data_IF_466611376753
#
_entry.id   IF_466611376753
#
_cell.length_a   1.000
_cell.length_b   1.000
_cell.length_c   1.000
_cell.angle_alpha   90.00
_cell.angle_beta   90.00
_cell.angle_gamma   90.00
#
_symmetry.space_group_name_H-M   'P 1'
#
loop_
_entity.id
_entity.type
_entity.pdbx_description
1 polymer ?
#
# COMPACT_ATOMS: atom_id res chain seq x y z
N UNK A 1 -13.10 -9.69 16.58
CA UNK A 1 -11.77 -9.54 16.58
C UNK A 1 -11.24 -10.40 17.26
N UNK A 2 -10.40 -10.99 16.30
CA UNK A 2 -9.60 -12.19 16.89
C UNK A 2 -8.27 -11.42 17.65
N UNK A 3 -7.98 -12.73 19.11
CA UNK A 3 -6.77 -12.90 19.72
C UNK A 3 -6.11 -14.29 19.79
N UNK A 4 -4.82 -14.25 19.94
CA UNK A 4 -4.03 -15.39 20.04
C UNK A 4 -3.71 -15.50 21.51
N UNK A 5 -4.13 -16.64 22.14
CA UNK A 5 -3.68 -16.68 23.45
C UNK A 5 -2.84 -18.47 23.59
N UNK A 6 -2.47 -18.54 25.55
CA UNK A 6 -2.37 -19.83 25.41
C UNK A 6 -3.29 -20.24 26.44
N UNK A 7 -3.60 -21.43 26.09
CA UNK A 7 -4.42 -22.65 27.29
C UNK A 7 -3.69 -22.65 28.67
N UNK A 8 -3.69 -23.08 29.49
CA UNK A 8 -3.10 -23.71 30.77
C UNK A 8 -2.44 -25.30 30.23
N UNK A 9 -2.85 -25.50 29.32
CA UNK A 9 -2.10 -27.01 29.17
C UNK A 9 -0.85 -26.28 27.75
N UNK A 10 -0.77 -25.20 27.46
CA UNK A 10 0.42 -24.84 27.00
C UNK A 10 -0.16 -24.52 25.61
N UNK A 11 -1.01 -25.00 24.99
CA UNK A 11 -1.53 -25.12 23.95
C UNK A 11 -2.26 -23.16 23.27
N UNK A 12 -1.34 -23.56 21.93
CA UNK A 12 -2.25 -22.09 21.26
C UNK A 12 -3.46 -22.32 20.95
N UNK A 13 -4.17 -21.07 21.40
CA UNK A 13 -6.13 -21.13 21.07
C UNK A 13 -6.35 -19.86 20.35
N UNK A 14 -6.94 -19.30 19.67
CA UNK A 14 -7.59 -18.06 18.94
C UNK A 14 -9.13 -17.96 19.50
N UNK A 15 -9.07 -16.88 20.32
CA UNK A 15 -10.74 -16.32 20.80
C UNK A 15 -11.20 -15.08 19.84
N UNK A 16 -12.41 -15.27 19.52
CA UNK A 16 -12.84 -14.20 19.07
C UNK A 16 -13.66 -13.03 19.84
N UNK A 17 -13.63 -11.99 19.90
CA UNK A 17 -14.23 -10.99 20.64
C UNK A 17 -14.73 -9.84 19.49
N UNK A 18 -16.51 -10.07 20.58
CA UNK A 18 -17.18 -9.18 20.54
C UNK A 18 -17.28 -7.88 20.96
N UNK A 19 -17.02 -6.83 20.35
CA UNK A 19 -17.36 -5.64 20.95
C UNK A 19 -19.08 -5.26 21.77
N UNK A 20 -19.21 -5.44 22.86
CA UNK A 20 -20.34 -4.53 23.37
C UNK A 20 -20.81 -2.95 23.88
N UNK A 21 -20.62 -2.46 22.65
CA UNK A 21 -20.79 -1.42 23.45
C UNK A 21 -21.86 -0.89 24.23
N UNK A 22 -21.56 -0.74 25.91
CA UNK A 22 -22.28 0.72 26.57
C UNK A 22 -22.38 1.36 26.42
N UNK A 23 -23.90 2.50 26.05
CA UNK A 23 -23.79 3.53 26.13
C UNK A 23 -23.61 4.13 27.27
N UNK A 24 -23.81 3.95 28.08
CA UNK A 24 -23.55 4.95 29.74
C UNK A 24 -22.35 5.49 29.98
N UNK A 25 -21.25 4.47 29.72
CA UNK A 25 -19.82 4.96 30.76
C UNK A 25 -18.88 5.39 29.81
N UNK A 26 -18.72 5.35 28.29
CA UNK A 26 -17.68 5.45 27.66
C UNK A 26 -16.73 3.82 27.93
N UNK A 27 -17.04 3.52 28.31
CA UNK A 27 -16.36 1.75 28.02
C UNK A 27 -16.64 1.23 27.13
N UNK A 28 -15.72 0.58 26.20
CA UNK A 28 -15.77 -0.55 25.25
C UNK A 28 -15.17 -1.87 25.98
N UNK A 29 -16.22 -3.29 25.95
CA UNK A 29 -16.25 -3.71 26.73
C UNK A 29 -15.89 -5.34 25.20
N UNK A 30 -15.25 -5.88 25.59
CA UNK A 30 -14.71 -6.76 24.67
C UNK A 30 -14.94 -8.04 25.39
N UNK A 31 -16.23 -8.99 25.11
CA UNK A 31 -16.23 -10.60 25.19
C UNK A 31 -15.91 -11.43 24.47
N UNK A 32 -15.63 -12.50 24.75
CA UNK A 32 -15.22 -13.92 24.22
C UNK A 32 -16.48 -13.80 23.14
N UNK A 33 -16.63 -14.83 21.85
CA UNK A 33 -17.78 -15.06 21.29
C UNK A 33 -17.99 -16.41 21.81
N UNK A 34 -16.92 -17.39 21.97
CA UNK A 34 -17.38 -18.60 22.59
C UNK A 34 -17.35 -19.23 23.54
N UNK A 35 -17.88 -19.64 24.41
CA UNK A 35 -18.56 -19.98 25.66
C UNK A 35 -17.39 -20.91 26.65
N UNK A 36 -16.56 -21.23 25.23
CA UNK A 36 -15.05 -22.19 26.28
C UNK A 36 -14.44 -21.52 26.82
N UNK A 37 -14.30 -20.19 26.90
CA UNK A 37 -13.54 -19.40 26.88
C UNK A 37 -13.64 -18.04 27.78
N UNK A 38 -14.36 -17.87 29.27
CA UNK A 38 -14.37 -16.58 29.35
C UNK A 38 -13.31 -15.68 29.66
N UNK A 39 -13.04 -14.63 28.34
CA UNK A 39 -12.47 -13.66 28.61
C UNK A 39 -13.10 -12.43 28.34
N UNK A 40 -12.83 -11.12 29.52
CA UNK A 40 -13.98 -9.87 28.99
C UNK A 40 -12.41 -8.84 29.20
N UNK A 41 -12.18 -8.12 28.37
CA UNK A 41 -11.16 -7.09 27.87
C UNK A 41 -12.09 -5.67 28.30
N UNK A 42 -11.62 -4.80 29.10
CA UNK A 42 -12.39 -3.21 29.57
C UNK A 42 -11.51 -2.36 28.52
N UNK A 43 -11.73 -1.73 27.58
CA UNK A 43 -11.24 -0.59 26.95
C UNK A 43 -11.74 1.05 27.32
N UNK A 44 -10.93 2.02 27.04
CA UNK A 44 -11.50 3.19 26.63
C UNK A 44 -12.26 3.20 25.14
N UNK A 45 -12.35 4.31 24.60
CA UNK A 45 -12.81 4.64 23.10
C UNK A 45 -11.43 3.95 22.18
N UNK A 46 -10.53 4.56 22.71
CA UNK A 46 -8.76 4.99 22.19
C UNK A 46 -8.06 3.41 21.92
N UNK A 47 -8.95 2.48 22.41
CA UNK A 47 -8.36 1.57 22.21
C UNK A 47 -7.01 1.31 23.80
N UNK A 48 -7.30 2.13 25.05
CA UNK A 48 -6.48 2.16 26.42
C UNK A 48 -6.94 0.46 27.19
N UNK A 49 -6.22 0.27 27.40
CA UNK A 49 -6.76 -1.09 28.24
C UNK A 49 -7.18 -0.76 29.62
N UNK A 50 -8.37 -0.98 30.47
CA UNK A 50 -8.01 -0.92 31.80
C UNK A 50 -8.57 -1.89 32.60
N UNK A 51 -8.94 -3.23 32.41
CA UNK A 51 -8.42 -4.44 32.74
C UNK A 51 -9.19 -5.50 32.18
N UNK A 52 -8.80 -6.80 32.21
CA UNK A 52 -8.34 -8.29 31.55
C UNK A 52 -9.07 -8.91 32.40
N UNK A 53 -10.34 -9.78 32.50
CA UNK A 53 -11.13 -10.34 33.27
C UNK A 53 -10.99 -12.18 32.31
N UNK A 54 -10.61 -13.10 32.87
CA UNK A 54 -10.30 -14.48 32.48
C UNK A 54 -10.31 -15.24 33.51
N UNK A 55 -11.18 -16.74 32.55
CA UNK A 55 -11.10 -18.14 33.18
C UNK A 55 -9.96 -18.59 33.83
N UNK A 56 -9.56 -19.61 34.38
CA UNK A 56 -8.90 -20.55 34.89
C UNK A 56 -8.23 -21.54 33.84
N UNK A 57 -8.77 -21.66 32.68
CA UNK A 57 -8.23 -22.27 31.46
C UNK A 57 -7.75 -21.72 30.43
N UNK A 58 -7.09 -20.11 30.84
CA UNK A 58 -6.43 -19.82 29.75
C UNK A 58 -5.08 -19.43 31.18
N UNK A 59 -3.79 -20.14 29.97
CA UNK A 59 -2.88 -20.05 30.57
C UNK A 59 -1.96 -18.61 30.26
N UNK A 60 -2.63 -17.80 28.92
CA UNK A 60 -1.69 -16.56 28.85
C UNK A 60 -1.61 -15.56 30.11
N UNK A 61 -0.48 -14.42 30.40
CA UNK A 61 -1.33 -13.24 31.33
C UNK A 61 -2.44 -12.55 31.23
N UNK A 62 -2.71 -11.70 32.19
CA UNK A 62 -3.23 -10.27 31.76
C UNK A 62 -2.30 -9.60 30.44
N UNK A 63 -1.16 -9.14 31.39
CA UNK A 63 -0.37 -8.48 30.30
C UNK A 63 -0.11 -9.14 28.83
N UNK A 64 0.20 -10.84 28.52
CA UNK A 64 0.38 -11.33 27.32
C UNK A 64 -0.93 -11.15 26.54
N UNK A 65 -2.46 -11.09 27.47
CA UNK A 65 -3.57 -10.95 26.28
C UNK A 65 -3.46 -9.66 25.97
N UNK A 66 -3.16 -8.76 27.32
CA UNK A 66 -2.96 -7.18 26.82
C UNK A 66 -2.70 -7.07 26.02
N UNK A 67 -1.00 -7.43 25.32
CA UNK A 67 -0.34 -7.06 24.25
C UNK A 67 -1.11 -7.77 22.94
N UNK A 68 -1.53 -8.50 22.74
CA UNK A 68 -2.35 -9.64 22.05
C UNK A 68 -3.08 -8.56 21.17
N UNK A 69 -4.25 -8.22 22.19
CA UNK A 69 -5.36 -7.44 21.96
C UNK A 69 -5.07 -5.99 21.61
N UNK A 70 -3.91 -5.23 22.24
CA UNK A 70 -3.34 -4.20 21.71
C UNK A 70 -3.13 -4.05 20.10
N UNK A 71 -2.21 -5.31 19.83
CA UNK A 71 -1.54 -5.78 18.26
C UNK A 71 -2.86 -6.15 17.46
N UNK A 72 -3.99 -6.66 18.12
CA UNK A 72 -4.99 -7.10 17.21
C UNK A 72 -6.20 -5.65 16.82
N UNK A 73 -6.17 -4.83 17.69
CA UNK A 73 -6.73 -3.69 17.91
C UNK A 73 -6.26 -2.58 17.19
N UNK A 74 -4.75 -2.27 17.01
CA UNK A 74 -4.34 -1.61 16.03
C UNK A 74 -4.08 -1.90 14.85
N UNK A 75 -3.83 -3.25 14.79
CA UNK A 75 -3.89 -4.29 12.96
C UNK A 75 -5.60 -3.71 12.90
N UNK A 76 -6.33 -4.18 13.24
CA UNK A 76 -8.00 -3.79 12.72
C UNK A 76 -7.96 -2.34 12.77
N UNK A 77 -7.76 -1.45 13.22
CA UNK A 77 -7.51 0.04 13.02
C UNK A 77 -6.99 0.54 11.64
N UNK A 78 -5.67 -0.22 11.93
CA UNK A 78 -5.17 -0.24 10.34
C UNK A 78 -6.31 -0.56 9.26
N UNK A 79 -6.60 -1.51 9.42
CA UNK A 79 -7.64 -2.23 7.99
C UNK A 79 -8.86 -1.52 8.04
N UNK A 80 -9.38 -1.33 8.92
CA UNK A 80 -10.59 -0.57 8.82
C UNK A 80 -10.17 0.70 7.88
N UNK A 81 -9.34 1.63 8.34
CA UNK A 81 -8.41 2.78 7.55
C UNK A 81 -8.01 2.80 6.29
N UNK A 82 -7.84 1.25 5.90
CA UNK A 82 -7.43 0.73 4.41
C UNK A 82 -8.55 0.29 3.58
N UNK A 83 -9.55 -0.30 4.32
CA UNK A 83 -10.25 -0.45 3.25
C UNK A 83 -10.80 -2.28 3.14
N UNK A 84 -9.54 -2.68 3.44
CA UNK A 84 -9.46 -4.02 2.97
C UNK A 84 -8.86 -5.23 4.52
N UNK A 85 -9.93 -5.92 4.28
CA UNK A 85 -9.28 -7.56 5.16
C UNK A 85 -7.93 -7.63 5.19
N UNK A 86 -7.35 -7.98 5.99
CA UNK A 86 -6.07 -8.75 6.25
C UNK A 86 -6.38 -10.29 6.06
N UNK A 87 -5.88 -10.98 5.27
CA UNK A 87 -5.87 -12.47 4.98
C UNK A 87 -4.75 -12.82 6.24
N UNK A 88 -4.01 -13.96 6.61
CA UNK A 88 -3.56 -14.72 7.86
C UNK A 88 -2.65 -15.21 6.45
N UNK A 89 -1.61 -14.34 6.16
CA UNK A 89 -0.71 -15.35 5.44
C UNK A 89 0.17 -16.74 5.96
N UNK A 90 -0.06 -18.00 5.96
CA UNK A 90 0.09 -19.34 5.80
C UNK A 90 1.88 -19.11 6.70
N UNK A 91 2.55 -19.15 7.57
CA UNK A 91 3.81 -19.15 7.96
C UNK A 91 4.91 -19.78 6.98
N UNK A 92 4.13 -20.96 6.30
CA UNK A 92 5.37 -21.74 4.95
C UNK A 92 5.26 -20.62 4.20
N UNK A 93 4.70 -19.23 3.99
CA UNK A 93 4.44 -18.01 2.89
C UNK A 93 5.89 -17.02 3.49
N UNK A 94 7.27 -17.86 4.28
CA UNK A 94 8.27 -17.24 4.78
C UNK A 94 9.04 -16.92 3.19
N UNK A 95 8.81 -15.50 2.57
CA UNK A 95 9.61 -15.12 1.45
C UNK A 95 11.47 -16.05 1.98
N UNK A 96 11.20 -17.21 1.47
CA UNK A 96 12.79 -17.67 1.75
C UNK A 96 13.78 -16.49 0.82
N UNK A 97 14.79 -15.93 1.00
CA UNK A 97 15.34 -14.89 0.77
C UNK A 97 15.78 -15.32 -0.53
N UNK A 98 15.09 -14.73 -1.41
CA UNK A 98 15.75 -15.79 -2.85
C UNK A 98 17.11 -15.18 -3.09
N UNK A 99 18.51 -15.96 -2.95
CA UNK A 99 19.41 -15.15 -3.18
C UNK A 99 19.86 -14.98 -4.32
N UNK A 100 19.55 -13.49 -4.65
CA UNK A 100 20.27 -13.26 -5.94
C UNK A 100 21.66 -12.93 -5.96
N UNK A 101 22.14 -13.43 -7.41
CA UNK A 101 23.34 -13.04 -7.55
C UNK A 101 23.18 -11.87 -7.25
N UNK A 102 24.95 -11.96 -6.24
CA UNK A 102 25.07 -10.55 -5.92
C UNK A 102 26.16 -9.68 -7.40
N UNK A 103 26.73 -10.02 -8.23
CA UNK A 103 27.38 -10.04 -8.98
C UNK A 103 25.94 -9.12 -10.42
N UNK A 104 24.80 -8.97 -10.03
CA UNK A 104 23.90 -8.59 -10.74
C UNK A 104 23.27 -6.84 -9.87
N UNK A 105 24.15 -7.16 -8.94
CA UNK A 105 23.68 -5.52 -7.81
C UNK A 105 24.64 -4.79 -8.21
N UNK A 106 24.20 -3.85 -8.86
CA UNK A 106 25.06 -2.43 -9.50
C UNK A 106 24.67 -1.24 -9.13
N UNK A 107 25.27 -0.87 -7.97
CA UNK A 107 25.33 0.31 -7.48
C UNK A 107 26.32 1.54 -7.40
N UNK A 108 26.31 2.27 -8.55
CA UNK A 108 27.39 3.39 -8.22
C UNK A 108 27.02 5.08 -7.73
N UNK A 109 27.98 4.86 -6.87
CA UNK A 109 28.70 5.74 -5.86
C UNK A 109 29.04 7.19 -6.75
N UNK A 110 28.20 8.02 -6.77
CA UNK A 110 28.86 9.54 -7.71
C UNK A 110 28.52 10.67 -6.88
N UNK A 111 29.82 11.42 -6.90
CA UNK A 111 29.70 13.33 -6.23
C UNK A 111 28.58 13.99 -7.68
N UNK A 112 27.74 14.73 -6.85
CA UNK A 112 26.91 15.56 -7.87
C UNK A 112 27.04 16.84 -7.25
N UNK A 113 27.10 18.36 -8.17
CA UNK A 113 26.64 19.81 -7.20
C UNK A 113 25.36 19.86 -7.16
N UNK A 114 24.73 20.17 -6.37
CA UNK A 114 23.57 20.85 -6.51
C UNK A 114 22.65 21.54 -7.37
N UNK A 115 23.94 22.57 -8.33
CA UNK A 115 23.27 22.99 -9.33
C UNK A 115 22.92 22.40 -10.25
N UNK A 116 23.59 21.23 -10.92
CA UNK A 116 23.88 20.29 -11.62
C UNK A 116 22.58 19.75 -11.14
N UNK A 117 22.12 19.33 -9.84
CA UNK A 117 21.15 18.42 -9.86
C UNK A 117 19.76 19.16 -10.12
N UNK A 118 19.79 20.36 -9.73
CA UNK A 118 18.50 21.13 -9.97
C UNK A 118 18.64 21.85 -11.34
N UNK A 119 19.31 21.80 -12.14
CA UNK A 119 19.12 21.54 -13.55
C UNK A 119 18.71 20.46 -13.97
N UNK A 120 18.76 19.24 -13.74
CA UNK A 120 18.40 18.12 -14.13
C UNK A 120 16.86 18.14 -13.33
N UNK A 121 16.34 18.25 -12.30
CA UNK A 121 15.32 18.40 -11.96
C UNK A 121 14.29 19.60 -13.05
N UNK A 122 14.82 20.30 -13.50
CA UNK A 122 14.30 21.25 -14.47
C UNK A 122 14.23 21.02 -15.72
N UNK A 123 15.37 20.03 -16.11
CA UNK A 123 15.23 19.32 -17.32
C UNK A 123 13.84 18.21 -17.15
N UNK A 124 13.90 17.25 -16.28
CA UNK A 124 12.85 16.35 -15.87
C UNK A 124 13.98 15.07 -15.92
N UNK A 125 15.69 15.17 -15.88
CA UNK A 125 15.98 14.03 -15.93
C UNK A 125 16.38 13.45 -14.46
N UNK A 126 15.79 14.06 -13.53
CA UNK A 126 15.95 13.53 -11.77
C UNK A 126 14.12 14.08 -11.64
N UNK A 127 13.55 12.70 -11.48
CA UNK A 127 12.40 12.62 -11.42
C UNK A 127 12.18 12.80 -9.79
N UNK A 128 11.52 14.15 -9.10
CA UNK A 128 10.89 14.55 -7.67
C UNK A 128 9.99 14.15 -7.72
N UNK A 129 9.14 12.88 -8.54
CA UNK A 129 7.82 12.63 -7.84
C UNK A 129 7.18 11.20 -8.43
N UNK A 130 6.53 10.67 -7.72
CA UNK A 130 5.01 10.59 -7.35
C UNK A 130 4.19 11.38 -6.23
N UNK A 131 2.92 11.79 -6.84
CA UNK A 131 2.17 12.47 -5.89
C UNK A 131 1.43 12.18 -4.79
N UNK A 132 2.34 10.81 -4.33
CA UNK A 132 1.58 10.68 -2.63
C UNK A 132 2.71 10.74 -1.63
N UNK A 133 4.18 11.21 -1.95
CA UNK A 133 4.60 11.36 -0.68
C UNK A 133 5.13 13.10 -0.52
N UNK A 134 3.96 13.92 -1.43
CA UNK A 134 3.43 15.22 -1.18
C UNK A 134 2.66 15.17 -0.17
N UNK A 135 1.68 14.17 0.32
CA UNK A 135 0.83 14.43 1.55
C UNK A 135 1.28 14.07 2.86
N UNK A 136 3.34 13.44 2.39
CA UNK A 136 3.78 13.86 3.80
C UNK A 136 5.08 14.77 3.48
N UNK A 137 4.91 16.02 3.45
CA UNK A 137 5.51 17.27 3.41
C UNK A 137 5.81 17.04 4.80
N UNK A 138 7.00 17.34 5.16
CA UNK A 138 7.57 18.23 6.31
C UNK A 138 6.93 19.60 6.67
N UNK A 139 5.69 19.17 7.54
CA UNK A 139 5.11 19.83 8.64
C UNK A 139 5.68 20.83 9.44
N UNK A 140 7.00 20.62 10.12
CA UNK A 140 8.05 20.83 10.78
C UNK A 140 8.70 22.33 9.30
N UNK A 141 8.12 23.43 9.12
CA UNK A 141 8.56 24.74 8.38
C UNK A 141 10.15 25.06 9.20
N UNK A 142 11.03 24.75 10.41
CA UNK A 142 12.02 24.87 10.97
C UNK A 142 13.16 23.83 10.52
N UNK A 143 12.67 22.51 10.63
CA UNK A 143 13.32 21.80 9.76
C UNK A 143 13.49 22.21 8.65
N UNK A 144 12.69 22.24 7.87
CA UNK A 144 13.35 23.15 6.15
C UNK A 144 14.15 23.47 5.89
N UNK A 145 14.18 24.79 6.87
CA UNK A 145 15.07 25.79 6.83
C UNK A 145 16.55 25.65 7.44
N UNK A 146 16.48 24.26 8.17
CA UNK A 146 17.52 23.86 9.06
C UNK A 146 18.63 23.07 8.50
N UNK A 147 17.77 22.18 7.33
CA UNK A 147 18.85 21.63 6.04
C UNK A 147 19.16 22.39 5.13
N UNK A 148 18.67 23.94 4.69
CA UNK A 148 19.12 25.01 4.04
C UNK A 148 20.19 25.72 5.05
N UNK A 149 20.36 25.70 5.93
CA UNK A 149 21.27 26.03 7.08
C UNK A 149 22.16 25.41 7.30
N UNK A 150 22.03 24.06 7.42
CA UNK A 150 23.35 22.81 6.90
C UNK A 150 24.39 23.00 5.98
N UNK A 151 23.13 23.07 4.69
CA UNK A 151 24.42 23.28 3.41
C UNK A 151 24.96 24.76 3.12
N UNK A 152 24.43 25.96 4.12
CA UNK A 152 25.71 26.57 3.95
C UNK A 152 26.45 26.80 5.27
N UNK A 153 26.07 25.98 6.32
CA UNK A 153 26.96 25.49 7.20
C UNK A 153 28.01 24.73 6.77
N UNK A 154 28.08 23.93 5.48
CA UNK A 154 29.04 23.11 5.41
C UNK A 154 28.64 22.10 5.69
N UNK A 155 27.82 21.77 6.55
CA UNK A 155 27.82 20.40 7.19
C UNK A 155 26.94 19.03 5.86
N UNK A 156 27.67 18.51 6.33
CA UNK A 156 27.50 17.01 5.27
C UNK A 156 26.18 16.47 5.04
N UNK A 157 25.16 16.33 3.91
CA UNK A 157 24.22 15.88 4.15
C UNK A 157 24.44 14.40 3.59
N UNK A 158 23.17 13.75 4.21
CA UNK A 158 23.25 12.22 4.50
C UNK A 158 22.95 11.64 2.55
N UNK A 159 23.74 10.79 2.19
CA UNK A 159 23.75 10.03 0.45
C UNK A 159 22.16 10.12 0.28
N UNK A 160 22.40 10.23 -1.29
CA UNK A 160 20.87 9.81 -1.79
C UNK A 160 21.18 8.96 -2.37
N UNK A 161 19.89 7.88 -2.41
CA UNK A 161 19.80 6.57 -3.46
C UNK A 161 18.92 7.26 -4.50
N UNK A 162 18.93 7.17 -6.01
CA UNK A 162 18.03 6.62 -7.10
C UNK A 162 18.19 5.53 -8.05
N UNK A 163 17.32 5.19 -8.42
CA UNK A 163 16.94 4.21 -9.49
C UNK A 163 17.28 5.12 -10.73
N UNK A 164 17.91 4.32 -11.68
CA UNK A 164 18.39 4.57 -12.95
C UNK A 164 17.22 3.59 -13.87
N UNK A 165 16.05 4.51 -14.88
CA UNK A 165 15.74 3.94 -15.45
C UNK A 165 16.58 3.29 -17.27
N UNK A 166 15.42 2.62 -18.33
CA UNK A 166 16.21 2.27 -19.07
C UNK A 166 16.52 3.48 -20.22
N UNK A 167 15.80 4.89 -20.27
CA UNK A 167 15.79 5.75 -20.77
C UNK A 167 17.15 6.71 -20.29
N UNK A 168 17.66 6.28 -18.96
CA UNK A 168 18.46 7.02 -18.22
C UNK A 168 18.28 8.35 -17.62
N UNK A 169 16.96 8.01 -17.46
CA UNK A 169 16.34 9.04 -16.02
C UNK A 169 16.34 8.29 -14.62
N UNK A 170 16.48 9.22 -13.78
CA UNK A 170 16.63 9.16 -12.32
C UNK A 170 15.88 9.26 -11.66
N UNK A 171 14.97 8.30 -11.02
CA UNK A 171 13.92 8.34 -10.06
C UNK A 171 14.46 8.13 -8.45
N UNK A 172 13.88 9.61 -7.45
CA UNK A 172 14.66 9.76 -6.24
C UNK A 172 13.69 8.45 -5.32
N UNK A 173 14.53 8.00 -4.75
CA UNK A 173 14.39 6.63 -3.86
C UNK A 173 14.47 7.01 -2.21
N UNK A 174 15.80 7.39 -1.88
CA UNK A 174 15.66 8.45 -0.42
C UNK A 174 16.29 9.69 -0.73
N UNK A 175 15.71 10.34 -0.18
CA UNK A 175 16.07 12.03 -0.04
C UNK A 175 15.06 12.88 -0.92
N UNK A 176 14.00 12.41 -1.45
CA UNK A 176 13.11 13.52 -1.88
C UNK A 176 12.85 14.56 -1.05
N UNK A 177 12.50 14.17 -0.01
CA UNK A 177 12.27 15.70 0.98
C UNK A 177 13.59 16.51 1.00
N UNK A 178 14.34 16.16 1.04
CA UNK A 178 15.73 16.99 1.09
C UNK A 178 15.69 17.67 -0.21
N UNK A 179 15.86 16.74 -1.72
CA UNK A 179 15.94 17.64 -2.53
C UNK A 179 14.67 18.60 -3.28
N UNK A 180 13.47 17.98 -2.86
CA UNK A 180 12.38 19.07 -2.79
C UNK A 180 12.33 20.51 -2.23
N UNK A 181 13.08 20.18 -0.64
CA UNK A 181 13.33 21.94 -0.18
C UNK A 181 14.43 22.46 -0.35
N UNK A 182 15.77 21.40 -1.13
CA UNK A 182 16.60 22.42 -1.84
C UNK A 182 16.00 23.11 -3.47
N UNK A 183 15.07 22.05 -3.52
CA UNK A 183 14.74 22.84 -4.96
C UNK A 183 13.64 23.72 -4.84
N UNK A 184 12.82 23.90 -3.68
CA UNK A 184 11.82 24.90 -3.40
C UNK A 184 12.37 26.18 -2.57
N UNK A 185 13.49 26.07 -2.01
CA UNK A 185 14.73 27.06 -1.72
C UNK A 185 15.43 28.31 -2.95
N UNK A 186 15.57 27.11 -4.02
CA UNK A 186 16.47 28.04 -5.56
C UNK A 186 15.27 28.48 -6.02
N UNK A 187 13.87 28.22 -6.57
CA UNK A 187 12.97 28.60 -6.86
C UNK A 187 12.34 29.54 -6.16
N UNK A 188 12.71 30.34 -4.74
CA UNK A 188 11.83 31.51 -3.53
C UNK A 188 10.97 30.57 -3.65
N UNK A 189 10.50 29.63 -3.66
CA UNK A 189 9.59 29.33 -2.89
C UNK A 189 9.48 29.22 -1.34
N UNK A 190 10.37 29.03 -0.97
CA UNK A 190 10.98 28.64 0.75
C UNK A 190 11.61 30.03 1.14
N UNK A 191 11.16 30.47 2.48
CA UNK A 191 11.83 31.80 2.65
C UNK A 191 12.76 31.02 4.28
N UNK A 192 13.68 31.50 4.49
CA UNK A 192 13.78 30.61 5.87
C UNK A 192 13.47 31.30 7.06
N UNK A 193 13.30 30.15 8.37
CA UNK A 193 12.69 30.80 9.59
C UNK A 193 13.53 29.68 10.68
N UNK A 194 13.11 30.09 11.63
CA UNK A 194 13.48 28.92 12.46
C UNK A 194 15.32 28.69 12.57
N UNK A 195 16.06 29.16 12.13
CA UNK A 195 17.30 28.89 11.90
C UNK A 195 17.89 29.24 13.10
N UNK A 196 19.15 28.33 13.44
CA UNK A 196 19.82 28.09 14.97
C UNK A 196 20.93 28.76 14.83
N UNK A 197 22.44 28.74 13.93
CA UNK A 197 23.00 30.20 13.93
C UNK A 197 23.60 31.44 12.52
N UNK A 198 22.63 31.03 11.57
CA UNK A 198 22.69 32.18 10.47
C UNK A 198 21.09 32.97 10.98
N UNK A 199 20.97 33.65 11.92
CA UNK A 199 19.82 34.49 12.25
C UNK A 199 19.77 35.31 11.46
N UNK A 200 20.98 36.14 11.05
CA UNK A 200 20.98 37.05 9.68
C UNK A 200 20.25 36.97 8.66
N UNK A 201 20.45 35.67 8.56
CA UNK A 201 19.42 35.19 7.07
C UNK A 201 18.07 34.86 7.12
N UNK A 202 17.65 35.11 8.55
CA UNK A 202 16.63 34.21 8.72
C UNK A 202 15.23 35.43 7.79
N UNK A 203 14.11 34.85 7.15
CA UNK A 203 12.98 35.12 6.55
C UNK A 203 13.51 35.88 5.01
N UNK A 204 14.87 35.42 4.96
CA UNK A 204 15.00 35.73 3.17
C UNK A 204 15.02 34.38 2.32
N UNK A 205 14.78 34.64 1.13
CA UNK A 205 15.24 33.84 -0.27
C UNK A 205 16.05 33.21 -0.51
N UNK A 206 16.85 32.55 -1.60
CA UNK A 206 17.49 32.17 -2.10
C UNK A 206 17.97 33.70 -3.30
N UNK A 207 17.67 34.07 -4.16
CA UNK A 207 17.50 35.05 -4.86
C UNK A 207 16.29 36.38 -5.09
N UNK A 208 16.70 37.63 -4.57
CA UNK A 208 15.70 38.69 -4.55
C UNK A 208 16.22 40.07 -5.21
N UNK A 209 15.88 40.88 -5.71
CA UNK A 209 16.29 42.22 -6.55
C UNK A 209 16.91 43.30 -5.31
N UNK A 210 15.96 42.98 -4.56
CA UNK A 210 16.05 43.65 -3.12
C UNK A 210 17.74 42.53 -2.18
N UNK A 211 18.92 43.38 -2.08
CA UNK A 211 19.61 42.82 -1.16
C UNK A 211 19.59 41.83 0.33
N UNK A 212 18.60 42.92 0.60
CA UNK A 212 18.07 43.03 2.29
C UNK A 212 17.23 41.47 2.30
N UNK A 213 16.59 41.15 1.36
CA UNK A 213 15.65 39.96 1.13
C UNK A 213 16.13 38.78 0.96
N UNK A 214 17.50 38.60 0.15
CA UNK A 214 17.85 37.72 -0.38
C UNK A 214 19.66 36.95 0.71
N UNK A 215 19.49 35.53 0.66
CA UNK A 215 20.74 35.37 1.63
C UNK A 215 22.20 36.08 1.01
N UNK A 216 23.09 36.00 1.49
CA UNK A 216 24.19 36.54 1.28
C UNK A 216 25.02 35.69 0.36
N UNK A 217 25.61 36.81 -1.05
CA UNK A 217 26.22 36.08 -2.25
C UNK A 217 27.37 35.00 -1.96
N UNK A 218 27.85 34.30 -0.49
CA UNK A 218 28.54 33.62 -0.15
C UNK A 218 28.41 32.18 0.31
N UNK A 219 26.77 32.46 0.57
CA UNK A 219 25.85 31.59 0.84
C UNK A 219 25.53 30.81 -0.33
N UNK A 220 25.24 31.65 -1.30
CA UNK A 220 24.24 30.96 -2.45
C UNK A 220 25.53 30.24 -3.09
N UNK A 221 26.68 30.68 -3.69
CA UNK A 221 27.62 30.02 -4.11
C UNK A 221 28.08 28.93 -3.15
N UNK A 222 28.07 28.74 -1.76
CA UNK A 222 28.64 27.87 -1.20
C UNK A 222 27.02 26.25 -1.52
N UNK A 223 25.84 26.87 -1.73
CA UNK A 223 24.88 25.80 -1.83
C UNK A 223 24.99 25.45 -3.13
N UNK A 224 25.03 26.34 -4.38
CA UNK A 224 25.44 25.48 -5.67
C UNK A 224 26.69 24.69 -5.78
N UNK A 225 27.65 24.86 -5.26
CA UNK A 225 28.70 24.20 -5.28
C UNK A 225 28.98 23.03 -4.43
N UNK A 226 27.74 23.09 -3.46
CA UNK A 226 27.92 22.11 -2.30
C UNK A 226 27.87 20.21 -2.89
N UNK A 227 28.83 19.68 -3.19
CA UNK A 227 28.59 18.03 -3.41
C UNK A 227 27.64 17.33 -2.83
N UNK A 228 27.07 16.57 -2.94
CA UNK A 228 25.98 15.51 -2.68
C UNK A 228 26.32 13.99 -3.20
N UNK A 229 26.45 13.52 -2.43
CA UNK A 229 26.68 12.08 -2.82
C UNK A 229 25.29 11.28 -3.07
N UNK A 230 25.33 10.53 -4.51
CA UNK A 230 24.24 10.27 -5.05
C UNK A 230 24.73 8.37 -5.00
N UNK A 231 23.78 7.46 -4.77
CA UNK A 231 23.99 6.09 -4.71
C UNK A 231 22.84 5.94 -6.26
N UNK A 232 23.55 5.68 -7.24
CA UNK A 232 22.31 5.30 -8.43
C UNK A 232 22.27 3.45 -8.76
N UNK A 233 21.22 3.10 -8.51
CA UNK A 233 20.86 1.66 -9.30
C UNK A 233 20.42 1.61 -10.66
N UNK A 234 21.20 0.91 -11.14
CA UNK A 234 21.51 0.78 -12.82
C UNK A 234 20.38 0.06 -13.05
N UNK A 235 19.92 0.53 -14.43
CA UNK A 235 18.65 -0.47 -14.76
C UNK A 235 18.54 -1.39 -15.38
N UNK A 236 19.92 -1.67 -14.97
CA UNK A 236 20.47 -3.71 -15.68
C UNK A 236 19.99 -4.02 -14.11
N UNK A 237 20.10 -3.56 -13.17
CA UNK A 237 20.06 -4.41 -11.73
C UNK A 237 18.85 -4.48 -11.83
N UNK A 238 18.09 -6.47 -11.53
CA UNK A 238 17.18 -6.97 -11.30
C UNK A 238 15.81 -6.40 -10.57
N UNK A 239 14.94 -6.19 -11.01
CA UNK A 239 13.62 -5.73 -10.27
C UNK A 239 13.59 -6.33 -9.21
N UNK A 240 13.59 -7.29 -8.50
CA UNK A 240 13.45 -8.00 -7.38
C UNK A 240 14.66 -7.37 -6.86
N UNK A 241 15.81 -7.45 -6.96
CA UNK A 241 17.01 -6.61 -6.55
C UNK A 241 16.76 -5.30 -5.83
N UNK A 242 16.08 -4.44 -6.94
CA UNK A 242 15.86 -2.63 -6.78
C UNK A 242 14.57 -3.21 -5.45
N UNK A 243 13.86 -3.67 -5.55
CA UNK A 243 12.46 -3.61 -4.40
C UNK A 243 12.97 -3.97 -3.30
N UNK A 244 13.98 -5.24 -2.91
CA UNK A 244 14.88 -5.50 -1.89
C UNK A 244 15.98 -4.10 -1.34
N UNK A 245 16.54 -3.22 -2.10
CA UNK A 245 17.38 -2.33 -2.09
C UNK A 245 16.78 -0.98 -1.21
N UNK A 246 15.72 -0.72 -1.90
CA UNK A 246 14.71 0.05 -1.50
C UNK A 246 13.97 -0.40 -0.27
N UNK A 247 13.27 -1.32 0.25
CA UNK A 247 13.28 -1.87 1.57
C UNK A 247 14.00 -1.51 2.70
N UNK A 248 15.27 -1.98 1.95
CA UNK A 248 16.31 -1.64 3.16
C UNK A 248 16.84 -0.36 3.54
N UNK A 249 16.82 0.57 2.50
CA UNK A 249 16.67 2.21 2.44
C UNK A 249 16.28 2.71 3.32
N UNK A 250 14.60 2.15 3.22
CA UNK A 250 13.45 3.30 3.76
C UNK A 250 13.47 2.16 4.96
N UNK A 251 14.06 1.32 6.43
CA UNK A 251 13.79 1.56 7.38
C UNK A 251 14.19 2.45 8.06
N UNK A 252 14.12 3.54 7.82
CA UNK A 252 14.80 4.96 8.96
C UNK A 252 13.13 5.37 8.50
N UNK A 253 12.37 6.52 9.49
CA UNK A 253 11.68 6.44 10.05
C UNK A 253 9.82 6.10 9.58
N UNK A 254 9.08 6.36 8.67
CA UNK A 254 7.76 5.83 8.48
C UNK A 254 8.32 4.78 6.88
N UNK A 255 8.54 3.85 7.24
CA UNK A 255 8.44 2.45 6.24
C UNK A 255 7.76 3.12 4.90
N UNK A 256 7.79 2.86 3.79
CA UNK A 256 7.21 2.94 2.79
C UNK A 256 6.81 1.53 2.57
N UNK A 257 5.67 1.01 2.27
CA UNK A 257 5.01 -0.41 1.93
C UNK A 257 4.98 -0.54 0.15
N UNK A 258 4.80 -2.06 0.27
CA UNK A 258 5.40 -2.55 -0.73
C UNK A 258 4.88 -1.89 -1.88
N UNK A 259 3.31 -1.40 -2.44
CA UNK A 259 3.25 -0.30 -2.94
C UNK A 259 3.29 0.65 -3.91
N UNK A 260 3.88 1.92 -2.76
CA UNK A 260 4.39 2.92 -2.41
C UNK A 260 5.77 2.91 -2.93
N UNK A 261 6.67 1.55 -2.57
CA UNK A 261 7.73 0.88 -3.08
C UNK A 261 7.36 1.14 -4.80
N UNK A 262 6.18 0.01 -5.39
CA UNK A 262 6.27 0.23 -6.78
C UNK A 262 6.28 1.60 -7.39
N UNK A 263 5.23 2.51 -6.42
CA UNK A 263 5.07 3.71 -7.47
C UNK A 263 5.84 4.71 -7.52
N UNK A 264 6.96 4.21 -6.25
CA UNK A 264 8.12 5.30 -6.79
C UNK A 264 8.98 4.57 -8.02
N UNK A 265 8.91 3.25 -8.15
CA UNK A 265 9.47 2.28 -9.36
C UNK A 265 8.51 2.25 -10.93
N UNK A 266 7.71 3.20 -10.47
CA UNK A 266 6.66 3.00 -11.70
C UNK A 266 7.21 3.96 -12.91
N UNK A 267 6.83 3.82 -14.00
CA UNK A 267 7.16 5.09 -15.36
C UNK A 267 5.57 5.97 -14.70
N UNK A 268 6.21 6.99 -15.53
CA UNK A 268 5.05 8.32 -15.50
C UNK A 268 3.68 7.47 -16.02
N UNK A 269 3.60 7.03 -17.32
CA UNK A 269 2.52 6.66 -17.76
C UNK A 269 2.06 5.20 -17.13
N UNK A 270 2.77 4.47 -16.31
CA UNK A 270 2.29 3.11 -15.80
C UNK A 270 1.80 3.92 -14.34
N UNK A 271 2.23 5.51 -13.37
CA UNK A 271 1.69 5.69 -12.50
C UNK A 271 -0.02 6.12 -12.69
N UNK A 272 0.18 7.17 -14.09
CA UNK A 272 -1.08 7.41 -14.71
C UNK A 272 -2.06 6.78 -14.94
N UNK A 273 -1.85 6.02 -15.38
CA UNK A 273 -2.97 4.28 -15.72
C UNK A 273 -3.32 3.81 -14.02
N UNK A 274 -2.61 3.13 -13.43
CA UNK A 274 -3.33 2.64 -11.76
C UNK A 274 -3.58 4.18 -11.13
N UNK A 275 -3.39 5.49 -11.40
CA UNK A 275 -4.03 5.91 -10.74
C UNK A 275 -5.21 6.27 -11.29
N UNK A 276 -5.76 6.53 -12.41
CA UNK A 276 -7.19 6.08 -13.49
C UNK A 276 -7.58 5.33 -12.97
N UNK A 277 -7.40 4.15 -13.36
CA UNK A 277 -8.03 2.74 -12.66
C UNK A 277 -9.02 2.74 -11.67
N UNK A 278 -7.84 3.33 -10.46
CA UNK A 278 -8.15 3.58 -8.94
C UNK A 278 -9.55 4.77 -9.03
N UNK A 279 -9.01 5.64 -9.96
CA UNK A 279 -10.13 6.14 -9.69
C UNK A 279 -11.62 6.68 -10.67
N UNK A 280 -11.61 5.65 -11.55
CA UNK A 280 -12.69 5.31 -12.21
C UNK A 280 -13.93 5.21 -11.65
N UNK A 281 -14.71 5.61 -12.50
CA UNK A 281 -16.27 5.81 -11.98
C UNK A 281 -16.77 4.32 -11.31
N UNK A 282 -16.51 3.24 -12.05
CA UNK A 282 -16.65 1.84 -12.30
C UNK A 282 -15.95 1.39 -11.23
N UNK A 283 -14.99 1.46 -10.73
CA UNK A 283 -14.31 1.03 -9.65
C UNK A 283 -14.76 1.61 -8.64
N UNK A 284 -14.80 3.06 -8.23
CA UNK A 284 -15.35 3.41 -7.43
C UNK A 284 -16.78 2.74 -6.86
N UNK A 285 -17.69 2.87 -7.79
CA UNK A 285 -18.99 2.09 -7.31
C UNK A 285 -18.83 0.80 -6.88
N UNK A 286 -17.95 -0.52 -7.64
CA UNK A 286 -18.20 -1.79 -7.44
C UNK A 286 -16.97 -1.55 -5.99
N UNK A 287 -16.29 -0.87 -5.62
CA UNK A 287 -15.22 -0.65 -4.23
C UNK A 287 -16.66 -0.22 -3.47
N UNK A 288 -17.59 0.63 -3.17
CA UNK A 288 -18.26 2.05 -2.84
C UNK A 288 -17.28 2.76 -2.49
N UNK A 289 -16.56 3.06 -2.96
CA UNK A 289 -15.46 4.24 -2.19
C UNK A 289 -14.59 3.84 -1.05
N UNK A 290 -14.64 2.42 -0.05
CA UNK A 290 -14.44 1.96 0.31
C UNK A 290 -13.17 1.91 0.58
N UNK A 291 -12.12 1.57 -0.40
CA UNK A 291 -10.73 1.44 -0.39
C UNK A 291 -10.37 2.44 -0.10
N UNK A 292 -8.84 2.11 1.14
CA UNK A 292 -7.89 3.44 1.57
C UNK A 292 -6.90 3.50 0.12
N UNK A 293 -6.53 5.04 0.29
CA UNK A 293 -6.24 5.67 -1.05
C UNK A 293 -4.80 6.24 -0.03
N UNK A 294 -4.42 6.51 0.90
CA UNK A 294 -3.51 7.38 1.23
C UNK A 294 -1.78 6.22 1.67
N UNK A 295 -2.25 5.17 1.45
CA UNK A 295 -1.16 4.22 1.38
C UNK A 295 -1.45 3.47 0.23
N UNK A 296 -2.04 4.10 -0.82
CA UNK A 296 -2.33 3.16 -2.29
C UNK A 296 -2.72 1.89 -1.87
N UNK A 297 -3.81 1.15 -1.31
CA UNK A 297 -3.99 0.24 -1.42
C UNK A 297 -5.31 -0.17 -2.58
N UNK A 298 -5.96 0.94 -3.22
CA UNK A 298 -6.37 1.25 -4.26
C UNK A 298 -5.84 0.89 -5.33
N UNK A 299 -4.72 1.50 -6.00
CA UNK A 299 -3.87 0.54 -7.22
C UNK A 299 -2.71 -0.26 -6.54
N UNK A 300 -3.05 -0.91 -5.35
CA UNK A 300 -2.13 -2.42 -5.19
C UNK A 300 -2.95 -3.23 -5.66
N UNK A 301 -4.68 -3.09 -5.68
CA UNK A 301 -6.09 -3.98 -5.96
C UNK A 301 -5.87 -3.79 -7.56
N UNK A 302 -5.95 -2.28 -7.93
CA UNK A 302 -5.72 -2.15 -9.60
C UNK A 302 -4.44 -2.83 -10.48
N UNK A 303 -3.23 -2.70 -9.28
CA UNK A 303 -2.27 -3.79 -10.24
C UNK A 303 -2.51 -5.42 -9.77
N UNK A 304 -3.19 -5.52 -9.00
CA UNK A 304 -3.63 -6.99 -8.94
C UNK A 304 -4.00 -7.32 -10.13
N UNK A 305 -5.59 -6.74 -10.29
CA UNK A 305 -6.23 -7.00 -11.65
C UNK A 305 -5.66 -7.22 -12.82
N UNK A 306 -4.45 -6.17 -12.96
CA UNK A 306 -3.68 -5.64 -14.35
C UNK A 306 -2.94 -7.01 -14.58
N UNK A 307 -2.04 -7.32 -13.28
CA UNK A 307 -1.03 -8.57 -13.30
C UNK A 307 -1.60 -9.76 -13.58
N UNK A 308 -2.69 -10.22 -13.24
CA UNK A 308 -3.39 -11.68 -13.76
C UNK A 308 -3.72 -10.85 -15.25
N UNK A 309 -4.66 -9.95 -15.79
CA UNK A 309 -5.10 -9.98 -16.78
C UNK A 309 -3.84 -10.02 -18.24
N UNK A 310 -2.59 -8.95 -17.27
CA UNK A 310 -1.35 -9.08 -18.21
C UNK A 310 -0.71 -10.77 -18.78
N UNK A 311 -1.05 -11.49 -17.25
CA UNK A 311 -0.59 -12.40 -17.74
C UNK A 311 -1.60 -13.78 -18.65
N UNK A 312 -2.64 -13.64 -18.41
CA UNK A 312 -3.88 -14.06 -19.54
C UNK A 312 -4.21 -13.54 -21.01
N UNK A 313 -3.36 -12.23 -20.95
CA UNK A 313 -2.92 -11.86 -21.97
C UNK A 313 -1.15 -12.02 -22.71
N UNK A 314 -0.35 -12.72 -22.54
CA UNK A 314 0.61 -13.43 -22.09
C UNK A 314 1.69 -12.04 -22.36
N UNK A 315 1.85 -10.95 -21.90
CA UNK A 315 2.60 -10.01 -21.46
C UNK A 315 3.65 -10.59 -20.51
N UNK A 316 3.44 -11.41 -19.65
CA UNK A 316 3.65 -11.82 -18.55
C UNK A 316 3.62 -13.30 -17.85
N UNK A 317 5.00 -14.15 -17.77
CA UNK A 317 4.33 -15.27 -16.85
C UNK A 317 3.17 -15.76 -16.07
N UNK A 318 2.55 -16.51 -16.07
CA UNK A 318 1.63 -17.09 -14.91
C UNK A 318 1.86 -17.06 -13.22
N UNK A 319 1.26 -16.77 -12.83
CA UNK A 319 1.18 -16.63 -11.15
C UNK A 319 1.87 -17.86 -10.34
N UNK A 320 2.89 -17.31 -9.69
CA UNK A 320 3.85 -18.84 -9.42
C UNK A 320 4.05 -19.21 -6.96
N UNK A 321 2.69 -18.50 -6.96
CA UNK A 321 2.81 -18.37 -5.55
C UNK A 321 3.35 -17.54 -4.28
N UNK A 322 3.99 -16.09 -5.45
CA UNK A 322 4.64 -15.15 -4.69
C UNK A 322 4.01 -13.88 -5.24
N UNK A 323 2.74 -13.07 -4.44
CA UNK A 323 2.26 -11.75 -4.79
C UNK A 323 3.33 -10.83 -5.27
N UNK A 324 4.04 -10.55 -3.83
CA UNK A 324 4.78 -9.63 -4.04
C UNK A 324 5.79 -9.22 -5.25
N UNK A 325 6.53 -10.66 -5.23
CA UNK A 325 7.17 -10.86 -7.36
C UNK A 325 6.42 -10.39 -7.96
N UNK A 326 5.29 -11.15 -8.22
CA UNK A 326 4.53 -10.67 -9.33
C UNK A 326 3.84 -9.61 -9.52
N UNK A 327 3.25 -8.79 -8.70
CA UNK A 327 3.19 -7.44 -8.91
C UNK A 327 4.01 -6.53 -9.24
N UNK A 328 5.51 -7.02 -8.37
CA UNK A 328 6.96 -5.71 -8.93
C UNK A 328 7.24 -6.34 -10.34
N UNK A 329 6.94 -7.87 -10.80
CA UNK A 329 7.18 -7.88 -12.54
C UNK A 329 6.65 -7.48 -13.12
N UNK A 330 5.05 -6.89 -12.66
CA UNK A 330 4.06 -6.33 -13.49
C UNK A 330 4.75 -4.51 -13.41
N UNK A 331 4.68 -4.07 -12.58
CA UNK A 331 5.51 -2.84 -12.48
C UNK A 331 6.25 -2.58 -13.76
N UNK A 332 7.20 -3.68 -13.92
CA UNK A 332 8.35 -3.61 -14.95
C UNK A 332 7.84 -3.86 -15.92
N UNK A 333 6.62 -5.30 -16.41
CA UNK A 333 6.31 -5.18 -17.71
C UNK A 333 4.95 -3.54 -18.43
N UNK A 334 4.43 -3.32 -17.29
CA UNK A 334 3.84 -1.72 -17.78
C UNK A 334 4.32 -0.81 -17.91
N UNK A 335 5.55 -0.73 -17.41
CA UNK A 335 6.98 -0.13 -17.54
C UNK A 335 7.14 -0.06 -19.35
N UNK A 336 7.69 -1.56 -19.45
CA UNK A 336 8.24 -1.85 -20.85
C UNK A 336 7.47 -1.59 -22.17
N UNK A 337 5.82 -1.63 -21.71
CA UNK A 337 4.25 -2.02 -22.70
C UNK A 337 3.44 -0.90 -22.89
N UNK A 338 3.88 0.41 -22.76
CA UNK A 338 2.88 1.31 -22.75
C UNK A 338 1.24 0.83 -23.69
N UNK A 339 1.67 0.39 -24.76
CA UNK A 339 0.62 -0.08 -25.44
C UNK A 339 -0.23 -1.50 -24.93
N UNK A 340 0.07 -2.02 -23.98
CA UNK A 340 -0.79 -2.92 -23.02
C UNK A 340 -2.07 -2.17 -22.35
N UNK A 341 -2.01 -0.90 -22.10
CA UNK A 341 -2.96 -0.38 -21.55
C UNK A 341 -4.17 -0.26 -22.42
N UNK A 342 -4.57 -0.03 -23.35
CA UNK A 342 -5.27 -0.06 -24.24
C UNK A 342 -5.99 -1.01 -24.43
N UNK A 343 -5.97 -2.42 -23.81
CA UNK A 343 -5.98 -3.84 -23.39
C UNK A 343 -6.76 -3.91 -21.92
N UNK A 344 -5.77 -3.32 -21.26
CA UNK A 344 -6.34 -3.00 -19.77
C UNK A 344 -7.33 -2.74 -19.57
N UNK A 345 -7.81 -1.67 -19.67
CA UNK A 345 -8.51 -0.16 -19.37
C UNK A 345 -9.64 -0.73 -19.43
N UNK A 346 -10.31 -0.72 -20.60
CA UNK A 346 -11.55 -1.38 -21.65
C UNK A 346 -11.79 -2.85 -20.60
N UNK A 347 -11.07 -3.16 -20.27
CA UNK A 347 -11.00 -4.85 -19.42
C UNK A 347 -11.35 -4.99 -17.78
N UNK A 348 -10.51 -3.65 -17.20
CA UNK A 348 -11.29 -3.35 -16.30
C UNK A 348 -12.40 -2.49 -15.88
N UNK A 349 -12.51 -1.27 -16.31
CA UNK A 349 -14.02 -1.30 -16.51
C UNK A 349 -15.46 -2.17 -16.85
N UNK A 350 -15.10 -2.82 -17.82
CA UNK A 350 -15.89 -3.94 -17.80
C UNK A 350 -15.79 -4.82 -16.48
N UNK A 351 -14.72 -5.01 -16.10
CA UNK A 351 -15.09 -5.93 -14.58
C UNK A 351 -15.90 -5.58 -13.89
N UNK A 352 -15.57 -4.07 -13.70
CA UNK A 352 -15.63 -3.60 -12.35
C UNK A 352 -17.49 -3.13 -12.72
N UNK A 353 -17.99 -2.68 -14.02
CA UNK A 353 -19.55 -2.81 -14.20
C UNK A 353 -19.72 -3.79 -14.22
N UNK A 354 -19.23 -5.52 -14.48
CA UNK A 354 -20.13 -6.33 -14.59
C UNK A 354 -20.25 -6.58 -12.58
N UNK A 355 -19.11 -6.76 -12.07
CA UNK A 355 -19.11 -6.92 -10.35
C UNK A 355 -20.06 -5.91 -9.91
N UNK A 356 -20.52 -4.59 -10.18
CA UNK A 356 -21.29 -3.47 -9.43
C UNK A 356 -22.43 -4.06 -9.96
N UNK A 357 -22.75 -4.58 -10.95
CA UNK A 357 -24.50 -5.37 -11.37
C UNK A 357 -24.79 -6.75 -10.54
N UNK A 358 -23.81 -7.30 -10.93
CA UNK A 358 -23.86 -8.74 -10.15
C UNK A 358 -24.19 -8.70 -8.63
N UNK A 359 -23.30 -7.69 -7.90
CA UNK A 359 -22.75 -7.65 -6.50
C UNK A 359 -23.53 -6.85 -5.70
N UNK A 360 -24.02 -5.35 -6.74
CA UNK A 360 -23.83 -4.43 -5.88
C UNK A 360 -23.18 -3.88 -4.73
N UNK A 361 -23.17 -3.51 -3.45
CA UNK A 361 -22.66 -2.92 -2.84
C UNK A 361 -21.49 -4.08 -1.86
N UNK A 362 -22.37 -5.58 -1.89
CA UNK A 362 -21.26 -6.72 -1.80
C UNK A 362 -19.97 -7.23 -2.21
N UNK A 363 -20.03 -6.69 -3.58
CA UNK A 363 -18.97 -7.22 -4.40
C UNK A 363 -17.40 -6.95 -3.67
N UNK A 364 -16.98 -7.56 -4.09
CA UNK A 364 -15.09 -8.67 -3.74
C UNK A 364 -15.71 -8.70 -2.16
N UNK A 365 -16.44 -8.75 -1.29
CA UNK A 365 -16.59 -8.69 0.31
C UNK A 365 -17.39 -10.24 0.46
N UNK A 366 -16.27 -10.98 1.74
CA UNK A 366 -16.44 -11.87 2.20
C UNK A 366 -18.01 -11.94 2.90
N UNK A 367 -18.99 -12.21 2.45
CA UNK A 367 -20.02 -12.34 3.39
C UNK A 367 -20.77 -13.53 3.18
N UNK A 368 -21.59 -13.77 4.48
CA UNK A 368 -22.46 -14.51 4.94
C UNK A 368 -23.62 -13.99 4.49
N UNK A 369 -24.41 -15.42 4.65
CA UNK A 369 -25.96 -14.85 4.27
C UNK A 369 -26.59 -13.84 5.55
N UNK A 370 -25.96 -13.78 6.46
CA UNK A 370 -26.58 -12.99 7.31
C UNK A 370 -26.06 -11.87 7.60
N UNK A 371 -25.04 -11.88 6.39
CA UNK A 371 -24.29 -9.94 6.29
C UNK A 371 -25.02 -9.17 5.17
N UNK A 372 -26.05 -10.04 4.05
CA UNK A 372 -27.02 -9.62 3.61
C UNK A 372 -28.09 -9.35 3.87
N UNK A 373 -28.30 -8.64 5.08
CA UNK A 373 -29.30 -8.81 5.72
C UNK A 373 -29.57 -7.47 6.26
N UNK A 374 -30.86 -6.35 5.80
CA UNK A 374 -30.94 -4.99 6.10
C UNK A 374 -30.49 -4.53 7.82
N UNK A 375 -29.25 -3.63 7.92
CA UNK A 375 -28.98 -3.33 9.09
C UNK A 375 -27.36 -4.08 9.14
N UNK A 376 -27.30 -4.94 8.67
CA UNK A 376 -25.83 -5.57 8.83
C UNK A 376 -24.62 -4.83 8.83
N UNK A 377 -23.78 -4.87 9.11
CA UNK A 377 -22.33 -3.98 9.02
C UNK A 377 -22.04 -4.45 7.52
N UNK A 378 -21.21 -3.62 6.81
CA UNK A 378 -20.59 -3.66 5.54
C UNK A 378 -19.44 -4.65 5.94
N UNK A 379 -18.80 -5.38 5.46
CA UNK A 379 -17.58 -6.17 5.77
C UNK A 379 -16.50 -5.04 4.59
N UNK A 380 -15.29 -5.48 5.27
CA UNK A 380 -14.26 -4.79 4.31
C UNK A 380 -14.12 -5.62 3.61
N UNK A 381 -13.14 -5.04 1.73
CA UNK A 381 -13.09 -5.73 0.74
C UNK A 381 -11.74 -6.96 0.93
N UNK A 382 -12.10 -7.88 0.20
CA UNK A 382 -11.36 -9.15 0.56
C UNK A 382 -10.43 -8.93 -0.86
N UNK A 383 -9.26 -9.07 -0.77
CA UNK A 383 -8.23 -9.08 -1.68
C UNK A 383 -8.27 -9.93 -2.74
N UNK A 384 -8.53 -11.81 -2.31
CA UNK A 384 -8.67 -12.51 -3.40
C UNK A 384 -10.01 -12.12 -3.99
N UNK A 385 -11.10 -12.30 -3.21
CA UNK A 385 -12.11 -11.81 -3.92
C UNK A 385 -12.38 -11.01 -5.36
N UNK A 386 -11.65 -10.15 -4.48
CA UNK A 386 -11.32 -9.34 -5.61
C UNK A 386 -10.69 -9.16 -6.82
N UNK A 387 -9.26 -9.75 -6.65
CA UNK A 387 -8.30 -10.37 -7.43
C UNK A 387 -9.38 -11.85 -8.72
N UNK A 388 -9.71 -12.75 -8.24
CA UNK A 388 -10.93 -13.45 -8.95
C UNK A 388 -11.52 -12.85 -9.41
N UNK A 389 -13.07 -12.36 -8.94
CA UNK A 389 -14.31 -11.99 -9.40
C UNK A 389 -13.95 -10.65 -10.53
N UNK A 390 -12.78 -9.99 -10.23
CA UNK A 390 -12.45 -8.60 -11.07
C UNK A 390 -12.05 -9.03 -12.44
N UNK A 391 -11.23 -10.04 -12.62
CA UNK A 391 -10.51 -10.50 -14.00
C UNK A 391 -11.40 -11.46 -14.37
N UNK A 392 -12.41 -12.25 -13.18
CA UNK A 392 -13.29 -13.65 -14.15
C UNK A 392 -14.36 -12.92 -15.55
N UNK A 393 -14.93 -11.83 -14.42
CA UNK A 393 -15.61 -11.00 -14.92
C UNK A 393 -15.68 -9.77 -16.24
N UNK A 394 -14.20 -9.60 -16.07
CA UNK A 394 -13.53 -8.77 -17.03
C UNK A 394 -13.44 -9.76 -18.40
N UNK A 395 -13.59 -11.00 -18.37
CA UNK A 395 -14.14 -11.90 -19.39
C UNK A 395 -14.98 -11.78 -20.24
N UNK A 396 -16.37 -11.76 -19.34
CA UNK A 396 -17.73 -11.82 -19.74
C UNK A 396 -18.27 -10.35 -20.74
N UNK A 397 -18.68 -10.59 -21.85
CA UNK A 397 -19.81 -9.62 -22.15
C UNK A 397 -20.89 -9.24 -20.98
N UNK A 398 -20.73 -7.36 -21.14
CA UNK A 398 -21.59 -7.32 -20.76
C UNK A 398 -23.28 -7.34 -20.62
N UNK A 399 -23.91 -7.63 -21.82
CA UNK A 399 -25.08 -8.32 -22.59
C UNK A 399 -25.47 -9.16 -21.49
N UNK A 400 -24.04 -10.24 -21.97
CA UNK A 400 -24.75 -11.55 -21.17
C UNK A 400 -24.69 -11.36 -19.59
N UNK A 401 -24.37 -10.65 -19.13
CA UNK A 401 -24.28 -9.97 -17.42
C UNK A 401 -25.52 -9.63 -17.02
N UNK A 402 -25.71 -8.48 -17.72
CA UNK A 402 -27.03 -7.59 -17.81
C UNK A 402 -28.24 -8.91 -17.99
N UNK A 403 -27.99 -9.90 -18.39
CA UNK A 403 -29.51 -10.72 -18.14
C UNK A 403 -29.74 -11.15 -16.94
N UNK A 404 -28.69 -11.23 -15.99
CA UNK A 404 -29.06 -12.06 -15.02
C UNK A 404 -29.32 -11.10 -14.06
N UNK A 405 -30.43 -11.04 -13.20
CA UNK A 405 -30.95 -9.96 -11.78
C UNK A 405 -29.54 -9.37 -11.48
N UNK A 406 -29.65 -7.52 -10.86
CA UNK A 406 -28.98 -7.59 -10.25
C UNK A 406 -28.83 -7.47 -8.73
N UNK A 407 -27.42 -7.95 -8.41
CA UNK A 407 -26.91 -8.05 -6.72
C UNK A 407 -27.56 -9.45 -6.90
N UNK A 408 -27.65 -10.26 -7.27
CA UNK A 408 -28.32 -11.83 -7.28
C UNK A 408 -27.28 -13.11 -6.59
N UNK A 409 -25.70 -12.32 -7.32
CA UNK A 409 -24.35 -13.03 -7.17
C UNK A 409 -24.10 -12.73 -5.83
N UNK A 410 -24.64 -12.07 -5.01
CA UNK A 410 -24.24 -11.55 -3.53
C UNK A 410 -24.63 -12.94 -2.32
N UNK A 411 -25.95 -13.40 -3.11
CA UNK A 411 -26.62 -14.17 -2.12
C UNK A 411 -25.98 -15.70 -2.53
N UNK A 412 -25.51 -15.83 -4.32
CA UNK A 412 -25.05 -17.33 -4.39
C UNK A 412 -24.04 -17.68 -3.95
N UNK A 413 -22.94 -16.41 -3.56
CA UNK A 413 -21.48 -16.13 -3.47
C UNK A 413 -22.00 -16.49 -2.10
N UNK A 414 -22.24 -15.82 -1.04
CA UNK A 414 -22.76 -16.26 0.35
C UNK A 414 -23.18 -17.20 0.66
N UNK A 415 -23.55 -18.37 -0.13
CA UNK A 415 -24.26 -19.54 0.45
C UNK A 415 -23.14 -20.12 -0.16
N UNK A 416 -21.99 -20.05 -0.68
CA UNK A 416 -21.18 -21.44 -1.37
C UNK A 416 -20.12 -20.22 -0.49
N UNK A 417 -19.69 -19.58 -0.14
CA UNK A 417 -18.61 -19.62 1.18
C UNK A 417 -19.07 -19.69 2.28
N UNK A 418 -20.15 -19.63 3.02
CA UNK A 418 -21.04 -20.73 3.99
C UNK A 418 -21.12 -22.24 3.73
N UNK A 419 -21.56 -22.79 2.82
CA UNK A 419 -21.37 -24.61 2.34
C UNK A 419 -19.96 -25.16 1.81
N UNK A 420 -19.04 -23.99 1.37
CA UNK A 420 -17.83 -24.76 0.97
C UNK A 420 -16.42 -24.12 1.49
N UNK A 421 -16.31 -25.01 2.62
CA UNK A 421 -14.95 -24.64 3.61
C UNK A 421 -13.56 -24.16 2.62
N UNK A 422 -13.47 -25.34 1.51
CA UNK A 422 -11.98 -25.23 0.48
C UNK A 422 -12.23 -23.58 0.08
N UNK A 423 -13.56 -23.58 -0.50
CA UNK A 423 -13.66 -22.08 -0.77
C UNK A 423 -13.52 -20.80 0.34
N UNK A 424 -14.43 -21.13 1.24
CA UNK A 424 -13.97 -19.68 2.10
C UNK A 424 -12.58 -19.82 3.25
N UNK A 425 -11.98 -21.14 2.82
CA UNK A 425 -10.24 -21.15 3.36
C UNK A 425 -9.50 -20.49 2.17
N UNK A 426 -9.79 -20.61 1.22
CA UNK A 426 -8.69 -19.64 -0.50
C UNK A 426 -9.05 -18.41 -0.56
N UNK A 427 -10.06 -17.73 0.37
CA UNK A 427 -10.25 -16.40 0.44
C UNK A 427 -9.85 -15.79 1.87
N UNK A 428 -9.89 -16.77 2.34
CA UNK A 428 -9.36 -16.22 4.18
C UNK A 428 -7.98 -16.29 4.86
N UNK A 429 -7.23 -17.38 4.23
CA UNK A 429 -6.48 -17.91 4.86
C UNK A 429 -4.98 -18.38 3.45
N UNK A 430 -3.61 -17.91 3.58
CA UNK A 430 -3.07 -17.94 2.73
C UNK A 430 -3.09 -17.60 1.51
N UNK A 431 -3.58 -16.33 1.21
CA UNK A 431 -5.08 -16.27 -0.42
C UNK A 431 -3.75 -16.14 -1.30
N UNK A 432 -2.95 -15.68 -1.31
CA UNK A 432 -1.51 -15.66 -1.97
C UNK A 432 -0.76 -16.74 -2.08
N UNK A 433 -1.44 -17.96 -1.85
CA UNK A 433 -0.55 -19.48 -2.48
C UNK A 433 -1.44 -19.65 -3.57
N UNK A 434 -0.35 -20.28 -4.23
CA UNK A 434 -1.12 -20.21 -6.11
C UNK A 434 -2.33 -21.47 -5.95
N UNK A 435 -1.98 -22.37 -5.19
CA UNK A 435 -3.03 -23.27 -5.05
C UNK A 435 -4.66 -23.11 -4.36
N UNK A 436 -4.66 -22.17 -3.78
CA UNK A 436 -5.69 -21.49 -3.09
C UNK A 436 -6.13 -20.25 -4.13
N UNK A 437 -5.45 -19.79 -4.89
CA UNK A 437 -5.86 -18.71 -5.60
C UNK A 437 -6.37 -19.18 -6.65
N UNK A 438 -5.63 -20.56 -7.44
CA UNK A 438 -6.57 -20.75 -8.28
C UNK A 438 -8.01 -21.90 -8.68
N UNK A 439 -7.79 -22.15 -7.10
CA UNK A 439 -9.10 -22.69 -6.65
C UNK A 439 -10.13 -21.43 -6.47
N UNK A 440 -9.94 -20.61 -6.09
CA UNK A 440 -10.72 -19.68 -6.06
C UNK A 440 -11.14 -18.96 -7.83
N UNK A 441 -10.03 -19.11 -8.14
CA UNK A 441 -10.90 -18.38 -9.90
C UNK A 441 -11.49 -19.66 -10.21
N UNK A 442 -11.40 -20.75 -9.99
CA UNK A 442 -11.96 -21.71 -10.67
C UNK A 442 -13.60 -21.95 -10.10
N UNK A 443 -13.44 -21.88 -9.20
CA UNK A 443 -14.50 -21.32 -8.21
C UNK A 443 -15.66 -20.03 -8.89
N UNK A 444 -15.19 -19.10 -8.86
CA UNK A 444 -15.41 -17.93 -9.53
C UNK A 444 -15.86 -18.06 -11.46
N UNK A 445 -15.35 -19.16 -11.66
CA UNK A 445 -15.95 -19.30 -13.22
C UNK A 445 -17.16 -20.20 -13.35
N UNK A 446 -16.90 -21.28 -12.54
CA UNK A 446 -17.92 -22.46 -12.32
C UNK A 446 -19.57 -21.77 -12.15
N UNK A 447 -19.30 -20.75 -11.05
CA UNK A 447 -20.76 -20.02 -10.94
C UNK A 447 -21.11 -19.19 -12.16
N UNK A 448 -20.08 -18.83 -12.87
CA UNK A 448 -20.39 -17.37 -13.80
C UNK A 448 -21.16 -18.52 -14.65
N UNK A 449 -20.57 -19.55 -15.54
CA UNK A 449 -21.12 -20.47 -16.13
C UNK A 449 -22.70 -21.12 -15.40
N UNK A 450 -22.45 -21.55 -14.36
CA UNK A 450 -23.95 -22.01 -13.76
C UNK A 450 -25.09 -21.11 -13.64
N UNK A 451 -24.97 -19.70 -13.59
CA UNK A 451 -25.64 -18.80 -13.21
C UNK A 451 -25.89 -17.71 -14.37
N UNK A 452 -24.87 -17.53 -15.93
CA UNK A 452 -24.78 -16.55 -16.79
C UNK A 452 -25.41 -17.05 -17.78
N UNK A 453 -24.31 -18.45 -18.31
CA UNK A 453 -24.53 -19.11 -19.64
C UNK A 453 -23.40 -19.62 -19.76
#
# INVERSE_FOLDING_TARGET
MQIRIRLASGEPASVGLRLDKSQSDGLCRWTAEDVLHELTITTTEAGRILGVEMSGDIGSTPDEIGEAFIQAFAERSIQEAAGIEVTEESADGSSEPFPYDPEFIRVDTKPFNISLVYDMIKDGDINLSPDFQRQFVWTDVGARSRLIESIMLRIPLPVFYLAQDYEGRLQVVDGLQRLTVIEQFLDNKLRLRDLEYLKDEEGKVFRHDDPGRCIDQRYRKRIMQTQIMMNIIDAQTPVDVKFDIFKRINQGGRPLNAQEIRNCMSSPETRKLLHSLSRSPDFLAATCSSVGTVRMQDQEIALRFAAFRLSDLEYQAPYAGNMERFLDQTIETLNRNPGAFDKLVPAFERGMRNSSHLFGAFAFRKCSPNDLLPGARRRLMNNSLFTTWSVVLAELEESEVQTVKPGSFAEIVAQELDGDSNYYDSVSFGTNDRRRLLYAFEKARTLCTEHIG
#
